data_IF_187409871833
#
_entry.id   IF_187409871833
#
_cell.length_a   1.000
_cell.length_b   1.000
_cell.length_c   1.000
_cell.angle_alpha   90.00
_cell.angle_beta   90.00
_cell.angle_gamma   90.00
#
_symmetry.space_group_name_H-M   'P 1'
#
loop_
_entity.id
_entity.type
_entity.pdbx_description
1 polymer ?
#
# COMPACT_ATOMS: atom_id res chain seq x y z
N UNK A 1 39.36 64.91 -57.46
CA UNK A 1 40.66 65.26 -57.42
C UNK A 1 41.53 64.18 -56.78
N UNK A 2 42.24 63.01 -57.74
CA UNK A 2 43.42 63.20 -58.30
C UNK A 2 44.27 62.75 -57.27
N UNK A 3 45.09 61.85 -57.62
CA UNK A 3 45.80 61.32 -58.64
C UNK A 3 47.00 59.88 -57.34
N UNK A 4 47.06 58.90 -57.99
CA UNK A 4 47.91 58.47 -58.99
C UNK A 4 49.22 58.31 -58.11
N UNK A 5 50.20 57.29 -57.33
CA UNK A 5 51.37 56.42 -58.11
C UNK A 5 51.75 55.38 -57.51
N UNK A 6 51.66 54.01 -57.65
CA UNK A 6 52.89 53.50 -58.48
C UNK A 6 53.92 52.48 -57.41
N UNK A 7 53.83 51.23 -57.96
CA UNK A 7 54.46 50.26 -57.72
C UNK A 7 55.90 50.77 -58.07
N UNK A 8 56.95 49.85 -57.83
CA UNK A 8 57.11 48.06 -57.57
C UNK A 8 58.56 47.72 -56.83
N UNK A 9 58.11 46.18 -56.51
CA UNK A 9 59.42 45.47 -56.71
C UNK A 9 59.82 44.54 -55.41
N UNK A 10 59.69 43.29 -55.98
CA UNK A 10 60.88 42.34 -55.48
C UNK A 10 60.53 41.02 -54.71
N UNK A 11 60.31 40.21 -55.32
CA UNK A 11 60.37 38.64 -54.65
C UNK A 11 61.50 38.12 -54.07
N UNK A 12 61.13 37.70 -52.63
CA UNK A 12 62.04 36.08 -52.23
C UNK A 12 61.29 35.54 -52.01
N UNK A 13 61.35 34.13 -52.42
CA UNK A 13 60.59 32.68 -52.06
C UNK A 13 61.72 32.32 -51.57
N UNK A 14 60.85 31.72 -50.10
CA UNK A 14 61.31 30.87 -49.01
C UNK A 14 60.48 29.69 -48.82
N UNK A 15 60.72 28.53 -48.79
CA UNK A 15 59.78 27.24 -49.06
C UNK A 15 59.48 27.19 -47.37
N UNK A 16 57.89 27.15 -47.39
CA UNK A 16 57.45 26.55 -45.99
C UNK A 16 57.09 25.40 -45.98
N UNK A 17 57.77 24.70 -45.40
CA UNK A 17 57.75 23.29 -44.75
C UNK A 17 56.72 23.02 -44.48
N UNK A 18 55.60 22.01 -44.89
CA UNK A 18 54.41 21.94 -44.31
C UNK A 18 54.32 21.37 -43.39
N UNK A 19 54.47 21.01 -41.68
CA UNK A 19 54.58 20.17 -40.81
C UNK A 19 52.97 19.57 -40.81
N UNK A 20 52.68 18.48 -41.14
CA UNK A 20 51.44 18.12 -41.04
C UNK A 20 50.84 17.56 -39.41
N UNK A 21 50.71 18.58 -38.28
CA UNK A 21 49.91 17.73 -36.90
C UNK A 21 48.82 16.99 -37.12
N UNK A 22 48.76 16.20 -37.41
CA UNK A 22 47.83 14.57 -37.21
C UNK A 22 47.63 15.01 -35.83
N UNK A 23 46.05 15.82 -35.48
CA UNK A 23 45.20 15.60 -34.36
C UNK A 23 44.68 14.61 -34.43
N UNK A 24 45.10 13.65 -33.52
CA UNK A 24 43.83 12.49 -33.40
C UNK A 24 43.34 12.93 -32.27
N UNK A 25 41.82 13.52 -32.10
CA UNK A 25 40.53 13.53 -31.90
C UNK A 25 40.59 12.26 -30.87
N UNK A 26 40.71 12.22 -29.77
CA UNK A 26 40.40 10.85 -29.01
C UNK A 26 38.62 11.23 -29.12
N UNK A 27 37.70 10.81 -29.21
CA UNK A 27 36.31 11.03 -29.07
C UNK A 27 36.33 9.61 -28.16
N UNK A 28 36.21 10.12 -26.92
CA UNK A 28 35.82 9.65 -26.00
C UNK A 28 33.98 9.56 -26.22
N UNK A 29 33.70 8.10 -26.82
CA UNK A 29 32.01 8.06 -26.60
C UNK A 29 31.52 7.71 -25.47
N UNK A 30 31.10 8.78 -24.17
CA UNK A 30 30.98 8.43 -22.94
C UNK A 30 29.29 7.82 -23.64
N UNK A 31 29.77 6.57 -23.30
CA UNK A 31 28.31 5.89 -23.08
C UNK A 31 27.13 6.42 -22.16
N UNK A 32 25.97 6.82 -22.49
CA UNK A 32 24.96 7.59 -21.49
C UNK A 32 24.96 6.36 -20.46
N UNK A 33 25.30 7.20 -19.63
CA UNK A 33 24.81 6.16 -17.81
C UNK A 33 23.56 5.68 -18.10
N UNK A 34 22.96 4.66 -18.41
CA UNK A 34 21.88 3.89 -18.15
C UNK A 34 21.18 4.50 -16.87
N UNK A 35 19.87 5.22 -16.74
CA UNK A 35 19.64 5.94 -15.59
C UNK A 35 18.60 4.54 -15.08
N UNK A 36 19.50 3.95 -13.85
CA UNK A 36 19.04 2.74 -13.28
C UNK A 36 17.11 2.85 -13.31
N UNK A 37 16.62 1.78 -13.08
CA UNK A 37 15.45 1.11 -13.13
C UNK A 37 14.78 1.40 -11.93
N UNK A 38 13.69 2.41 -11.64
CA UNK A 38 13.10 2.63 -10.07
C UNK A 38 11.81 2.40 -10.27
N UNK A 39 12.03 1.22 -8.78
CA UNK A 39 10.33 0.59 -8.89
C UNK A 39 9.94 1.22 -7.12
N UNK A 40 8.94 2.11 -7.70
CA UNK A 40 8.21 2.97 -6.75
C UNK A 40 7.15 2.29 -5.71
N UNK A 41 6.99 2.03 -4.57
CA UNK A 41 6.45 1.21 -3.87
C UNK A 41 5.75 2.17 -3.02
N UNK A 42 4.06 2.25 -3.51
CA UNK A 42 3.09 2.59 -2.52
C UNK A 42 2.96 2.05 -1.53
N UNK A 43 2.69 2.69 -0.48
CA UNK A 43 2.06 1.77 1.52
C UNK A 43 1.26 2.91 2.13
N UNK A 44 0.81 1.77 2.93
CA UNK A 44 -0.32 2.41 4.40
C UNK A 44 0.77 2.66 5.29
N UNK A 45 0.46 3.93 6.23
CA UNK A 45 0.86 3.92 7.51
C UNK A 45 1.00 2.74 8.63
N UNK A 46 -0.21 1.92 8.13
CA UNK A 46 -0.65 0.43 9.01
C UNK A 46 0.42 -0.32 7.91
N UNK A 47 1.21 -0.49 7.00
CA UNK A 47 1.20 -1.58 6.00
C UNK A 47 2.96 -1.60 7.43
N UNK A 48 2.89 -3.31 7.77
CA UNK A 48 3.97 -3.63 8.64
C UNK A 48 5.03 -4.02 8.00
N UNK A 49 5.22 -5.02 6.69
CA UNK A 49 6.29 -5.95 6.33
C UNK A 49 6.66 -4.40 5.53
N UNK A 50 6.34 -4.33 4.66
CA UNK A 50 6.69 -3.28 3.60
C UNK A 50 7.30 -2.25 4.51
N UNK A 51 7.04 -1.61 5.47
CA UNK A 51 7.74 -0.80 7.07
C UNK A 51 8.88 -1.02 7.16
N UNK A 52 9.12 -2.57 7.98
CA UNK A 52 10.11 -3.45 8.20
C UNK A 52 11.24 -3.60 7.18
N UNK A 53 10.88 -3.66 6.13
CA UNK A 53 11.78 -4.26 4.76
C UNK A 53 12.15 -2.34 4.42
N UNK A 54 11.43 -1.67 4.57
CA UNK A 54 12.18 -0.19 4.36
C UNK A 54 12.54 0.55 5.26
N UNK A 55 12.63 0.16 6.46
CA UNK A 55 13.44 0.66 7.53
C UNK A 55 14.50 0.08 7.86
N UNK A 56 14.66 -0.96 7.34
CA UNK A 56 16.65 -2.05 8.11
C UNK A 56 16.52 -2.38 6.76
N UNK A 57 16.57 -1.18 5.44
CA UNK A 57 17.30 -1.31 4.20
C UNK A 57 17.20 -2.41 3.43
N UNK A 58 16.34 -3.62 3.35
CA UNK A 58 16.90 -5.27 3.29
C UNK A 58 16.34 -4.95 1.68
N UNK A 59 14.98 -4.42 1.20
CA UNK A 59 14.58 -4.30 0.10
C UNK A 59 15.34 -3.56 -1.02
N UNK A 60 16.03 -2.56 -0.08
CA UNK A 60 16.42 -1.48 -1.23
C UNK A 60 17.90 -2.40 -1.33
N UNK A 61 18.77 -2.55 -0.32
CA UNK A 61 19.61 -3.46 -0.58
C UNK A 61 19.72 -4.49 -1.82
N UNK A 62 18.48 -5.71 -1.67
CA UNK A 62 18.60 -6.71 -2.57
C UNK A 62 17.71 -5.93 -4.19
N UNK A 63 17.35 -5.11 -4.10
CA UNK A 63 17.17 -4.85 -5.46
C UNK A 63 18.25 -4.02 -5.57
N UNK A 64 18.87 -3.01 -5.36
CA UNK A 64 20.43 -2.41 -5.78
C UNK A 64 20.83 -3.42 -6.08
N UNK A 65 21.09 -4.46 -5.41
CA UNK A 65 22.33 -5.94 -6.15
C UNK A 65 21.73 -6.20 -7.89
N UNK A 66 20.15 -5.60 -8.09
CA UNK A 66 19.25 -6.54 -9.32
C UNK A 66 19.25 -5.25 -10.43
N UNK A 67 20.72 -3.85 -9.73
CA UNK A 67 20.86 -2.82 -10.47
C UNK A 67 19.31 -1.67 -10.39
N UNK A 68 17.97 -2.02 -9.59
CA UNK A 68 17.10 -1.45 -9.46
C UNK A 68 16.91 -0.22 -7.93
N UNK A 69 16.79 0.98 -7.99
CA UNK A 69 16.43 1.71 -7.22
C UNK A 69 14.94 1.94 -6.71
N UNK A 70 15.27 2.20 -5.39
CA UNK A 70 13.99 2.32 -4.86
C UNK A 70 13.23 3.77 -4.33
N UNK A 71 12.20 4.08 -4.49
CA UNK A 71 11.19 5.47 -4.16
C UNK A 71 9.81 4.55 -3.20
N UNK A 72 10.01 5.24 -2.44
CA UNK A 72 8.87 4.97 -1.59
C UNK A 72 7.78 6.29 -1.19
N UNK A 73 6.18 5.64 -1.23
CA UNK A 73 4.96 6.71 -1.43
C UNK A 73 4.33 6.51 -0.63
N UNK A 74 4.19 7.46 0.98
CA UNK A 74 2.95 6.92 1.78
C UNK A 74 1.76 7.77 1.51
N UNK A 75 0.52 6.56 1.72
CA UNK A 75 -0.72 6.79 1.37
C UNK A 75 -1.89 6.97 3.03
N UNK A 76 -2.86 7.66 2.92
CA UNK A 76 -3.39 7.25 4.66
C UNK A 76 -4.22 5.87 4.10
N UNK A 77 -4.59 5.40 3.38
CA UNK A 77 -5.54 4.32 3.17
C UNK A 77 -5.63 3.83 1.71
N UNK A 78 -5.82 2.36 2.03
CA UNK A 78 -5.80 1.35 0.51
C UNK A 78 -6.00 1.96 -0.89
N UNK A 79 -7.29 2.60 -0.60
CA UNK A 79 -7.76 2.99 -1.61
C UNK A 79 -7.66 4.13 -2.28
N UNK A 80 -6.97 5.37 -2.04
CA UNK A 80 -6.24 6.15 -2.34
C UNK A 80 -4.53 5.45 -3.20
N UNK A 81 -4.08 4.55 -2.54
CA UNK A 81 -2.92 3.68 -2.57
C UNK A 81 -3.45 3.24 -4.52
N UNK A 82 -4.25 2.09 -4.51
CA UNK A 82 -4.95 1.60 -5.65
C UNK A 82 -5.05 2.71 -6.91
N UNK A 83 -5.73 3.28 -6.25
CA UNK A 83 -5.77 4.65 -7.31
C UNK A 83 -4.45 5.15 -7.91
N UNK A 84 -3.37 5.37 -7.38
CA UNK A 84 -2.37 5.69 -8.17
C UNK A 84 -1.41 4.33 -8.53
N UNK A 85 -1.86 3.37 -8.07
CA UNK A 85 -1.37 2.38 -8.65
C UNK A 85 -1.55 1.72 -10.10
N UNK A 86 -3.49 2.34 -10.14
CA UNK A 86 -3.92 2.06 -11.48
C UNK A 86 -2.98 3.50 -12.17
N UNK A 87 -3.64 4.44 -12.62
CA UNK A 87 -2.88 5.31 -12.67
C UNK A 87 -0.95 4.92 -13.17
N UNK A 88 -0.48 4.30 -12.37
CA UNK A 88 1.13 4.44 -12.76
C UNK A 88 1.99 5.06 -12.31
N UNK A 89 1.25 6.11 -11.25
CA UNK A 89 2.38 6.75 -9.83
C UNK A 89 3.00 6.09 -8.87
N UNK A 90 2.73 4.63 -8.49
CA UNK A 90 3.48 3.53 -8.20
C UNK A 90 3.80 2.14 -8.54
N UNK A 91 3.90 1.56 -8.81
CA UNK A 91 4.42 0.12 -9.58
C UNK A 91 4.01 -1.07 -8.61
N UNK A 92 4.48 -0.80 -7.73
CA UNK A 92 3.60 -2.37 -6.46
C UNK A 92 3.39 -1.37 -5.30
N UNK A 93 1.59 -1.92 -4.97
CA UNK A 93 0.79 -1.69 -3.72
C UNK A 93 1.36 -2.91 -2.87
N UNK A 94 2.25 -2.04 -1.25
CA UNK A 94 2.23 -3.10 -0.11
C UNK A 94 0.37 -3.80 0.16
N UNK A 95 0.42 -3.94 1.18
CA UNK A 95 -1.00 -4.43 1.32
C UNK A 95 -1.85 -4.17 2.09
N UNK A 96 -3.00 -4.21 1.22
CA UNK A 96 -3.95 -3.26 1.11
C UNK A 96 -5.24 -4.58 1.63
N UNK A 97 -6.07 -4.32 2.58
CA UNK A 97 -7.13 -4.82 2.84
C UNK A 97 -7.97 -5.57 1.30
N UNK A 98 -8.72 -6.92 1.88
CA UNK A 98 -9.43 -7.65 0.77
C UNK A 98 -10.72 -6.82 0.09
N UNK A 99 -11.31 -5.65 0.43
CA UNK A 99 -11.79 -5.25 0.03
C UNK A 99 -11.61 -4.29 -0.94
N UNK A 100 -10.24 -3.28 -0.83
CA UNK A 100 -10.06 -2.09 -1.21
C UNK A 100 -9.60 -2.79 -2.64
N UNK A 101 -9.02 -4.17 -3.35
CA UNK A 101 -9.12 -4.54 -4.66
C UNK A 101 -10.53 -4.31 -5.19
N UNK A 102 -11.51 -4.85 -4.62
CA UNK A 102 -12.93 -5.36 -5.22
C UNK A 102 -13.48 -3.28 -5.74
N UNK A 103 -13.22 -2.45 -5.17
CA UNK A 103 -13.07 -1.33 -5.41
C UNK A 103 -12.36 -0.49 -6.58
N UNK A 104 -10.93 -1.37 -7.04
CA UNK A 104 -10.16 -1.16 -7.72
C UNK A 104 -10.86 -1.49 -8.87
N UNK A 105 -11.37 -3.02 -9.11
CA UNK A 105 -11.85 -3.50 -9.96
C UNK A 105 -13.31 -3.13 -10.53
N UNK A 106 -14.31 -2.57 -9.76
CA UNK A 106 -15.48 -1.56 -9.72
C UNK A 106 -14.88 -0.45 -10.57
N UNK A 107 -13.89 -0.12 -10.56
CA UNK A 107 -12.82 1.54 -11.17
C UNK A 107 -12.45 0.96 -12.27
N UNK A 108 -12.38 -0.71 -13.15
CA UNK A 108 -12.11 -1.10 -14.35
C UNK A 108 -10.37 -1.22 -14.16
N UNK A 109 -9.81 -0.77 -12.96
CA UNK A 109 -8.26 -0.83 -13.10
C UNK A 109 -7.92 -2.10 -13.20
N UNK A 110 -6.61 -2.10 -13.90
CA UNK A 110 -6.06 -3.22 -14.67
C UNK A 110 -5.23 -3.59 -13.81
N UNK A 111 -5.13 -4.80 -12.43
CA UNK A 111 -4.42 -4.89 -10.98
C UNK A 111 -4.21 -6.53 -11.05
N UNK A 112 -3.07 -7.02 -10.64
CA UNK A 112 -2.66 -8.13 -10.79
C UNK A 112 -2.17 -8.31 -9.59
N UNK A 113 -2.58 -9.28 -8.19
CA UNK A 113 -2.63 -9.66 -6.91
C UNK A 113 -1.33 -10.40 -7.49
N UNK A 114 -0.20 -10.24 -6.67
CA UNK A 114 1.09 -11.15 -6.59
C UNK A 114 1.18 -12.00 -5.21
N UNK A 115 0.86 -11.01 -4.09
CA UNK A 115 0.85 -12.21 -3.17
C UNK A 115 -0.60 -11.45 -1.68
N UNK A 116 -0.22 -12.45 -0.29
CA UNK A 116 -1.45 -12.23 -0.09
C UNK A 116 -0.86 -12.84 1.79
N UNK A 117 -1.55 -12.24 2.45
CA UNK A 117 -1.20 -12.62 4.11
C UNK A 117 -2.65 -13.53 4.35
N UNK A 118 -1.77 -14.79 5.21
CA UNK A 118 -3.26 -15.06 5.39
C UNK A 118 -4.28 -14.59 6.61
N UNK A 119 -5.21 -15.33 6.67
CA UNK A 119 -6.28 -14.21 7.32
C UNK A 119 -6.23 -14.01 9.08
N UNK A 120 -6.32 -12.83 9.65
CA UNK A 120 -6.26 -11.87 10.50
C UNK A 120 -7.66 -11.06 11.07
N UNK A 121 -8.20 -12.17 11.18
CA UNK A 121 -9.70 -11.53 11.59
C UNK A 121 -9.87 -10.92 12.52
N UNK A 122 -9.17 -11.46 13.94
CA UNK A 122 -8.97 -10.17 15.18
C UNK A 122 -8.24 -8.91 15.16
N UNK A 123 -7.75 -8.71 13.96
CA UNK A 123 -7.00 -7.34 13.62
C UNK A 123 -7.81 -6.10 13.16
N UNK A 124 -9.13 -6.36 13.52
CA UNK A 124 -10.00 -5.32 12.79
C UNK A 124 -11.24 -5.57 14.15
N UNK A 125 -11.90 -4.58 14.44
CA UNK A 125 -13.05 -4.69 15.38
C UNK A 125 -14.05 -3.31 15.26
N UNK A 126 -15.27 -3.79 15.80
CA UNK A 126 -15.99 -2.46 15.92
C UNK A 126 -15.69 -2.31 17.70
N UNK A 127 -15.70 -0.68 17.85
CA UNK A 127 -15.33 -0.64 19.34
C UNK A 127 -16.37 0.78 19.53
N UNK A 128 -16.24 0.33 21.18
CA UNK A 128 -18.02 1.54 21.80
C UNK A 128 -16.93 2.25 22.97
N UNK A 129 -16.87 3.37 23.26
CA UNK A 129 -16.18 3.35 24.76
C UNK A 129 -17.35 2.92 25.81
N UNK A 130 -16.60 2.45 26.90
CA UNK A 130 -16.27 1.85 27.94
C UNK A 130 -17.81 1.99 28.43
N UNK A 131 -18.09 3.52 28.59
CA UNK A 131 -19.71 3.79 29.37
C UNK A 131 -21.01 3.90 28.36
N UNK A 132 -20.56 3.57 26.81
CA UNK A 132 -21.43 3.34 25.94
C UNK A 132 -23.04 2.70 26.46
N UNK A 133 -23.86 2.72 26.11
CA UNK A 133 -24.95 2.43 26.55
C UNK A 133 -25.11 0.89 25.41
N UNK A 134 -24.46 1.21 24.06
CA UNK A 134 -24.11 0.20 23.11
C UNK A 134 -23.99 -1.34 23.03
N UNK A 135 -24.55 -2.54 23.53
CA UNK A 135 -24.09 -3.69 24.64
C UNK A 135 -23.91 -4.79 23.69
N UNK A 136 -24.47 -4.58 22.13
CA UNK A 136 -24.85 -5.43 20.76
C UNK A 136 -24.75 -5.06 19.88
N UNK A 137 -24.59 -5.63 19.02
CA UNK A 137 -24.58 -5.40 16.97
C UNK A 137 -25.82 -4.81 16.95
N UNK A 138 -26.93 -5.02 17.45
CA UNK A 138 -28.39 -4.31 16.93
C UNK A 138 -28.73 -3.51 17.56
N UNK A 139 -27.52 -3.00 18.29
CA UNK A 139 -27.85 -1.41 19.15
C UNK A 139 -27.02 -0.32 18.34
N UNK A 140 -26.54 -0.91 17.60
CA UNK A 140 -25.92 0.31 16.65
C UNK A 140 -27.50 0.89 15.32
N UNK A 141 -28.18 0.19 15.53
CA UNK A 141 -29.41 1.14 14.42
C UNK A 141 -29.61 2.15 14.99
N UNK A 142 -29.74 3.29 14.26
CA UNK A 142 -29.93 5.01 13.99
C UNK A 142 -28.27 5.25 14.89
N UNK A 143 -27.44 4.20 15.35
CA UNK A 143 -26.32 5.16 15.12
C UNK A 143 -25.59 5.67 14.23
N UNK A 144 -24.45 6.48 14.62
CA UNK A 144 -23.04 7.65 14.41
C UNK A 144 -22.33 6.58 14.35
N UNK A 145 -22.24 5.69 13.60
CA UNK A 145 -20.95 5.17 13.34
C UNK A 145 -19.29 5.46 12.36
N UNK A 146 -18.30 5.59 12.99
CA UNK A 146 -17.07 5.93 11.67
C UNK A 146 -16.54 4.75 11.11
N UNK A 147 -16.04 4.73 10.21
CA UNK A 147 -15.16 4.05 9.26
C UNK A 147 -14.81 4.57 7.75
N UNK A 148 -13.77 3.93 7.75
CA UNK A 148 -12.92 4.09 6.65
C UNK A 148 -13.34 3.44 5.22
N UNK A 149 -14.12 4.43 4.16
CA UNK A 149 -14.54 3.64 2.90
C UNK A 149 -13.83 3.25 2.40
N UNK A 150 -14.50 1.78 2.11
CA UNK A 150 -13.57 0.90 1.21
C UNK A 150 -12.82 -0.40 2.06
N UNK A 151 -12.08 0.55 2.69
CA UNK A 151 -10.94 -0.23 4.35
C UNK A 151 -11.69 -1.99 4.49
N UNK A 152 -11.32 -2.92 5.08
CA UNK A 152 -11.60 -4.38 5.58
C UNK A 152 -12.67 -3.80 6.83
N UNK A 153 -11.96 -3.32 7.89
CA UNK A 153 -13.43 -2.74 8.80
C UNK A 153 -14.52 -2.06 8.00
N UNK A 154 -14.93 -1.88 6.87
CA UNK A 154 -15.81 -1.72 6.26
C UNK A 154 -17.08 -2.51 5.98
N UNK A 155 -16.02 -3.74 5.26
CA UNK A 155 -16.64 -5.32 5.37
C UNK A 155 -17.30 -5.68 6.74
N UNK A 156 -16.35 -5.32 7.34
CA UNK A 156 -16.41 -5.67 8.93
C UNK A 156 -17.89 -5.25 9.33
N UNK A 157 -18.15 -4.39 9.22
CA UNK A 157 -19.34 -3.17 9.44
C UNK A 157 -20.61 -3.91 8.73
N UNK A 158 -20.56 -3.85 7.70
CA UNK A 158 -21.28 -4.71 6.69
C UNK A 158 -22.04 -6.39 7.15
N UNK A 159 -20.83 -6.79 7.41
CA UNK A 159 -21.45 -8.25 7.99
C UNK A 159 -21.32 -8.34 9.26
N UNK A 160 -21.24 -7.37 10.52
CA UNK A 160 -21.69 -7.23 11.57
C UNK A 160 -23.02 -6.56 11.75
N UNK A 161 -23.38 -5.86 10.47
CA UNK A 161 -25.03 -5.37 10.76
C UNK A 161 -25.86 -6.60 10.06
N UNK A 162 -25.36 -7.29 9.10
CA UNK A 162 -26.34 -8.08 8.65
C UNK A 162 -26.57 -9.42 9.49
N UNK A 163 -25.54 -10.16 10.82
CA UNK A 163 -25.50 -10.65 11.21
C UNK A 163 -26.67 -10.61 12.70
N UNK A 164 -26.76 -9.05 13.31
CA UNK A 164 -27.39 -8.33 13.89
C UNK A 164 -29.33 -7.90 13.06
N UNK A 165 -29.36 -8.69 11.80
CA UNK A 165 -30.21 -8.59 11.16
C UNK A 165 -30.92 -6.75 11.02
N UNK A 166 -29.53 -6.10 10.59
CA UNK A 166 -29.62 -4.44 9.93
C UNK A 166 -28.95 -4.69 8.83
N UNK A 167 -29.56 -3.44 8.41
CA UNK A 167 -28.97 -2.84 7.11
C UNK A 167 -27.90 -2.14 6.98
N UNK A 168 -27.04 -1.78 5.91
CA UNK A 168 -25.91 -0.87 6.09
C UNK A 168 -27.04 0.93 6.52
N UNK A 169 -28.26 0.92 5.97
CA UNK A 169 -29.04 1.99 5.97
C UNK A 169 -29.77 2.35 6.87
N UNK A 170 -29.24 1.40 8.19
CA UNK A 170 -30.14 1.60 9.40
C UNK A 170 -29.21 2.03 10.20
N UNK A 171 -28.00 2.43 10.22
CA UNK A 171 -27.01 3.50 10.66
C UNK A 171 -26.76 4.41 10.04
N UNK A 172 -26.19 5.49 10.59
CA UNK A 172 -25.71 7.04 10.08
C UNK A 172 -23.56 6.87 9.85
N UNK A 173 -23.32 6.41 9.15
CA UNK A 173 -22.08 6.15 8.45
C UNK A 173 -21.37 7.63 8.56
N UNK A 174 -20.43 7.50 9.19
CA UNK A 174 -19.45 8.65 9.48
C UNK A 174 -18.19 8.08 8.46
N UNK A 175 -17.86 8.78 7.23
CA UNK A 175 -16.69 8.31 6.52
C UNK A 175 -15.42 8.85 6.78
N UNK A 176 -14.56 8.44 7.61
CA UNK A 176 -13.32 8.63 8.29
C UNK A 176 -12.32 8.52 7.79
N UNK A 177 -10.97 8.95 7.74
CA UNK A 177 -9.43 8.64 8.02
C UNK A 177 -9.55 7.84 9.26
N UNK A 178 -8.39 6.89 9.05
CA UNK A 178 -8.32 6.38 10.99
C UNK A 178 -8.33 7.43 11.90
N UNK A 179 -7.13 8.63 11.30
CA UNK A 179 -7.12 8.92 12.42
C UNK A 179 -7.98 10.65 12.74
N UNK A 180 -9.25 10.82 11.88
CA UNK A 180 -10.20 11.50 12.09
C UNK A 180 -10.99 10.68 12.68
N UNK A 181 -11.30 9.24 12.23
CA UNK A 181 -12.23 8.55 12.77
C UNK A 181 -11.84 8.50 14.37
N UNK A 182 -10.55 8.32 14.59
CA UNK A 182 -10.21 8.36 16.19
C UNK A 182 -10.37 9.43 17.24
N UNK A 183 -9.79 10.67 16.19
CA UNK A 183 -10.61 11.86 17.05
C UNK A 183 -11.49 11.91 16.85
N UNK A 184 -12.49 11.61 16.26
CA UNK A 184 -14.32 11.67 16.29
C UNK A 184 -14.33 10.57 17.38
N UNK A 185 -14.07 9.25 17.71
CA UNK A 185 -14.64 8.53 18.38
C UNK A 185 -14.09 8.97 19.71
N UNK A 186 -12.51 9.66 20.26
CA UNK A 186 -12.51 10.49 21.69
C UNK A 186 -13.11 11.52 21.64
N UNK A 187 -13.50 12.08 20.80
CA UNK A 187 -14.09 13.34 21.35
C UNK A 187 -15.74 13.10 21.03
N UNK A 188 -16.08 11.63 21.43
CA UNK A 188 -17.88 11.63 21.68
C UNK A 188 -18.76 12.09 20.05
N UNK A 189 -18.24 11.59 19.06
CA UNK A 189 -19.07 12.38 17.78
C UNK A 189 -19.36 11.37 17.20
N UNK A 190 -19.25 10.41 17.75
CA UNK A 190 -19.86 8.81 17.09
C UNK A 190 -19.68 8.20 18.01
N UNK A 191 -20.80 7.59 18.01
CA UNK A 191 -20.97 5.93 18.77
C UNK A 191 -20.27 4.92 19.01
N UNK A 192 -19.80 4.60 17.91
CA UNK A 192 -19.06 3.36 17.13
C UNK A 192 -17.96 3.54 16.78
N UNK A 193 -16.58 3.13 16.86
CA UNK A 193 -15.74 2.82 15.52
C UNK A 193 -15.50 2.01 14.99
N UNK A 194 -15.35 1.46 13.78
CA UNK A 194 -14.82 0.32 13.20
C UNK A 194 -13.32 0.38 12.55
N UNK A 195 -12.43 -0.48 13.08
CA UNK A 195 -10.63 0.13 12.96
C UNK A 195 -10.53 -0.95 12.81
N UNK A 196 -8.65 -1.03 12.82
CA UNK A 196 -8.11 -1.98 12.27
C UNK A 196 -6.52 -1.97 13.32
N UNK A 197 -5.82 -2.56 13.38
CA UNK A 197 -4.25 -2.89 13.68
C UNK A 197 -3.77 -1.66 13.17
N UNK A 198 -2.56 -0.63 13.41
CA UNK A 198 -2.44 -0.88 14.64
C UNK A 198 -3.30 0.46 15.54
N UNK A 199 -4.35 1.14 15.28
CA UNK A 199 -5.17 1.87 15.73
C UNK A 199 -6.12 1.19 16.80
N UNK A 200 -6.28 0.18 16.70
CA UNK A 200 -7.31 -0.78 17.46
C UNK A 200 -6.60 -0.85 18.92
N UNK A 201 -5.72 -1.52 19.28
CA UNK A 201 -4.51 -1.39 20.18
C UNK A 201 -3.88 -0.55 20.64
N UNK A 202 -3.93 0.76 19.99
CA UNK A 202 -3.44 1.99 20.26
C UNK A 202 -4.56 3.04 21.11
N UNK A 203 -5.70 2.60 20.59
CA UNK A 203 -7.00 3.41 21.02
C UNK A 203 -7.34 2.28 22.64
N UNK A 204 -7.47 1.02 22.21
CA UNK A 204 -7.83 0.53 23.12
C UNK A 204 -6.84 0.46 24.76
N UNK A 205 -5.76 1.29 24.39
CA UNK A 205 -4.81 1.39 25.51
C UNK A 205 -4.63 2.70 25.87
N UNK A 206 -5.55 3.42 25.11
CA UNK A 206 -5.60 4.82 25.62
C UNK A 206 -6.58 5.41 26.25
N UNK A 207 -7.46 4.21 25.93
CA UNK A 207 -9.23 4.89 26.34
C UNK A 207 -9.61 3.56 26.99
N UNK A 208 -10.86 3.94 27.92
CA UNK A 208 -11.46 2.74 28.33
C UNK A 208 -12.41 2.54 27.02
N UNK A 209 -12.34 1.43 26.29
CA UNK A 209 -13.04 0.89 25.11
C UNK A 209 -13.50 -0.71 25.38
N UNK A 210 -14.97 -1.05 25.02
CA UNK A 210 -15.22 -2.29 24.69
C UNK A 210 -15.66 -2.56 23.28
N UNK A 211 -15.24 -3.87 22.89
CA UNK A 211 -15.45 -4.33 21.30
C UNK A 211 -16.79 -4.95 21.62
N UNK A 212 -17.64 -4.64 20.39
CA UNK A 212 -18.96 -5.31 20.34
C UNK A 212 -18.55 -6.50 19.07
N UNK A 213 -17.63 -6.44 18.52
CA UNK A 213 -17.01 -7.68 17.35
C UNK A 213 -15.74 -7.38 16.94
N UNK A 214 -15.18 -8.22 16.47
CA UNK A 214 -14.06 -8.64 15.50
C UNK A 214 -14.73 -9.34 14.59
N UNK A 215 -13.51 -9.25 13.73
CA UNK A 215 -13.80 -10.02 12.06
C UNK A 215 -14.08 -11.70 12.46
N UNK A 216 -14.11 -12.17 13.64
CA UNK A 216 -14.12 -13.48 14.00
C UNK A 216 -15.34 -13.98 13.53
N UNK A 217 -15.60 -15.33 12.56
CA UNK A 217 -16.62 -15.35 11.59
C UNK A 217 -17.22 -14.58 11.14
N UNK A 218 -16.90 -13.52 11.06
CA UNK A 218 -17.64 -12.32 10.35
C UNK A 218 -16.84 -11.75 8.71
N UNK A 219 -15.23 -11.76 8.94
CA UNK A 219 -14.61 -11.10 8.34
C UNK A 219 -13.00 -11.45 7.82
N UNK A 220 -12.55 -12.27 7.13
CA UNK A 220 -11.18 -13.13 7.21
C UNK A 220 -10.17 -12.00 7.11
N UNK A 221 -10.31 -10.98 6.86
CA UNK A 221 -9.01 -9.66 7.22
C UNK A 221 -7.78 -9.96 6.15
N UNK A 222 -8.36 -10.73 5.03
CA UNK A 222 -6.98 -11.09 4.28
C UNK A 222 -6.39 -9.36 3.38
N UNK A 223 -5.10 -9.70 3.75
CA UNK A 223 -4.45 -8.73 2.96
C UNK A 223 -3.93 -8.83 1.69
N UNK A 224 -3.63 -8.12 0.38
CA UNK A 224 -3.31 -8.07 -0.63
C UNK A 224 -2.09 -7.10 -1.25
N UNK A 225 -1.03 -7.61 -1.64
CA UNK A 225 0.38 -6.96 -2.04
C UNK A 225 -0.85 -7.58 -3.94
N UNK A 226 -0.71 -5.98 -4.59
CA UNK A 226 -0.88 -5.78 -5.96
C UNK A 226 0.20 -5.33 -6.73
N UNK A 227 0.20 -5.34 -8.07
CA UNK A 227 0.81 -4.23 -9.26
C UNK A 227 -0.21 -4.35 -10.74
N UNK A 228 0.90 -3.27 -11.12
CA UNK A 228 -0.31 -3.10 -12.49
C UNK A 228 -0.12 -4.43 -13.50
N UNK A 229 -1.29 -4.87 -14.24
CA UNK A 229 -1.03 -5.58 -15.23
C UNK A 229 0.30 -6.06 -16.01
N UNK A 230 0.81 -4.98 -16.63
CA UNK A 230 1.60 -4.37 -17.45
C UNK A 230 3.01 -4.72 -16.92
N UNK A 231 2.81 -4.85 -15.60
CA UNK A 231 4.21 -4.37 -14.59
C UNK A 231 4.54 -5.83 -14.57
N UNK A 232 3.85 -6.43 -13.80
CA UNK A 232 3.67 -8.14 -13.58
C UNK A 232 3.99 -8.90 -15.02
N UNK A 233 3.98 -8.53 -16.09
CA UNK A 233 4.39 -9.19 -17.32
C UNK A 233 5.87 -8.69 -17.62
N UNK A 234 6.15 -7.66 -17.23
CA UNK A 234 7.41 -6.67 -17.56
C UNK A 234 8.35 -7.25 -16.75
N UNK A 235 8.33 -7.43 -15.40
CA UNK A 235 8.89 -7.46 -13.99
C UNK A 235 8.88 -8.78 -13.11
N UNK A 236 8.75 -9.82 -13.63
CA UNK A 236 8.26 -11.15 -12.81
C UNK A 236 9.26 -11.67 -12.09
N UNK A 237 10.40 -11.32 -12.11
CA UNK A 237 11.42 -11.66 -11.47
C UNK A 237 11.75 -10.37 -10.07
N UNK A 238 11.24 -9.24 -10.69
CA UNK A 238 11.28 -8.29 -9.20
C UNK A 238 10.13 -8.64 -8.15
N UNK A 239 8.72 -9.07 -8.91
CA UNK A 239 7.76 -9.53 -8.10
C UNK A 239 7.85 -11.12 -7.17
N UNK A 240 9.29 -11.70 -7.86
CA UNK A 240 9.70 -12.71 -7.13
C UNK A 240 10.22 -12.64 -6.58
N UNK A 241 11.48 -11.55 -6.26
CA UNK A 241 12.57 -10.98 -5.22
C UNK A 241 11.34 -10.31 -3.57
N UNK A 242 10.57 -9.41 -4.54
CA UNK A 242 9.37 -8.96 -3.15
C UNK A 242 9.08 -9.59 -2.72
N UNK A 243 8.44 -10.60 -3.47
CA UNK A 243 7.32 -11.83 -2.68
C UNK A 243 8.76 -12.69 -1.88
N UNK A 244 10.02 -12.94 -1.95
CA UNK A 244 10.79 -13.48 -1.34
C UNK A 244 10.96 -12.83 0.24
N UNK A 245 11.05 -11.36 -0.05
CA UNK A 245 11.48 -10.36 0.92
C UNK A 245 10.42 -10.29 1.70
N UNK A 246 9.33 -10.34 1.62
CA UNK A 246 7.66 -10.63 2.01
C UNK A 246 7.88 -11.33 3.25
N UNK A 247 7.88 -12.71 2.46
CA UNK A 247 7.90 -13.68 3.34
C UNK A 247 8.96 -13.82 4.28
N UNK A 248 10.39 -13.46 3.96
CA UNK A 248 11.32 -13.70 5.13
C UNK A 248 11.07 -11.95 6.44
N UNK A 249 10.21 -11.20 5.69
CA UNK A 249 10.05 -10.14 6.79
C UNK A 249 8.71 -10.11 7.82
N UNK A 250 7.74 -11.23 6.77
CA UNK A 250 6.62 -12.36 8.15
C UNK A 250 7.13 -12.92 8.60
N UNK A 251 8.33 -13.83 8.55
CA UNK A 251 8.83 -14.97 9.51
C UNK A 251 9.86 -14.01 10.70
N UNK A 252 10.49 -13.19 10.67
CA UNK A 252 11.33 -12.34 11.47
C UNK A 252 10.53 -11.70 12.01
N UNK A 253 9.22 -10.56 11.51
CA UNK A 253 8.27 -10.26 12.59
C UNK A 253 7.78 -11.11 13.50
N UNK A 254 7.35 -12.11 13.23
CA UNK A 254 6.57 -13.27 14.14
C UNK A 254 7.55 -13.60 15.12
N UNK A 255 8.98 -14.22 14.92
CA UNK A 255 9.95 -14.82 15.31
C UNK A 255 10.47 -13.34 16.51
N UNK A 256 10.41 -12.19 16.34
CA UNK A 256 10.89 -11.49 16.98
C UNK A 256 9.92 -10.30 17.31
N UNK A 257 9.43 -10.48 17.69
CA UNK A 257 8.37 -9.42 18.00
C UNK A 257 8.40 -8.41 18.46
N UNK A 258 9.21 -8.42 19.42
CA UNK A 258 9.67 -7.07 20.52
C UNK A 258 10.44 -6.04 19.52
N UNK A 259 11.51 -7.07 18.62
CA UNK A 259 12.54 -6.12 17.99
C UNK A 259 11.61 -5.51 16.83
N UNK A 260 10.92 -6.01 15.94
CA UNK A 260 9.67 -5.46 15.49
C UNK A 260 8.71 -4.46 15.75
N UNK A 261 8.66 -4.44 17.24
CA UNK A 261 7.50 -3.27 17.67
C UNK A 261 8.23 -2.24 18.00
N UNK A 262 9.69 -2.44 18.33
CA UNK A 262 10.49 -1.50 18.86
C UNK A 262 10.87 -0.03 17.78
N UNK A 263 11.33 -0.75 16.15
CA UNK A 263 11.17 -0.50 14.89
C UNK A 263 9.40 0.23 14.69
N UNK A 264 8.73 -0.28 14.53
CA UNK A 264 7.27 0.13 14.68
C UNK A 264 6.21 1.51 15.07
N UNK A 265 7.06 1.03 16.92
CA UNK A 265 6.35 2.35 17.62
C UNK A 265 6.29 3.54 17.17
N UNK A 266 7.79 3.97 16.79
CA UNK A 266 8.00 5.15 16.66
C UNK A 266 7.27 5.78 15.84
N UNK A 267 6.73 5.09 14.03
CA UNK A 267 6.63 4.91 12.98
C UNK A 267 4.97 5.06 13.00
N UNK A 268 3.94 4.46 14.37
CA UNK A 268 3.01 4.57 14.10
C UNK A 268 2.42 5.58 15.01
N UNK A 269 3.07 6.73 15.27
CA UNK A 269 2.64 7.84 16.45
C UNK A 269 3.31 7.86 18.06
N UNK A 270 4.46 7.04 18.06
CA UNK A 270 4.78 6.94 19.32
C UNK A 270 4.32 5.85 20.08
N UNK A 271 3.77 4.76 19.71
CA UNK A 271 2.76 3.52 20.27
C UNK A 271 4.46 3.17 20.87
N UNK A 272 3.38 3.02 22.39
CA UNK A 272 4.69 1.73 23.03
C UNK A 272 4.66 0.59 22.63
N UNK A 273 5.88 0.39 23.38
CA UNK A 273 6.18 -1.59 22.34
C UNK A 273 5.56 -2.68 22.49
N UNK A 274 4.76 -2.27 24.15
CA UNK A 274 3.63 -3.41 24.11
C UNK A 274 2.31 -3.37 23.66
N UNK A 275 1.80 -2.37 23.26
CA UNK A 275 0.52 -2.33 22.18
C UNK A 275 1.23 -2.30 20.96
N UNK A 276 2.61 -2.03 20.06
CA UNK A 276 2.97 -2.58 19.23
C UNK A 276 2.79 -4.12 18.87
N UNK A 277 3.03 -4.78 19.93
CA UNK A 277 3.46 -6.59 20.13
C UNK A 277 1.87 -6.77 20.13
N UNK A 278 1.13 -6.15 21.11
CA UNK A 278 -0.53 -6.47 20.81
C UNK A 278 -0.79 -6.51 19.54
N UNK A 279 -0.92 -5.07 18.84
CA UNK A 279 -1.22 -5.05 17.43
C UNK A 279 -0.77 -6.11 16.51
N UNK A 280 0.39 -6.65 16.48
CA UNK A 280 1.07 -7.78 15.51
C UNK A 280 0.78 -8.70 15.89
N UNK A 281 0.45 -9.36 17.46
CA UNK A 281 -0.35 -10.63 17.80
C UNK A 281 -1.51 -10.75 16.79
N UNK A 282 -2.48 -10.00 16.95
CA UNK A 282 -3.04 -10.11 15.32
C UNK A 282 -3.42 -10.47 14.26
N UNK A 283 -1.78 -10.29 14.17
CA UNK A 283 -1.68 -9.98 12.10
C UNK A 283 -1.38 -11.61 12.30
N UNK A 284 -1.25 -12.75 10.76
CA UNK A 284 -0.73 -13.71 10.93
C UNK A 284 0.49 -13.48 10.27
N UNK A 285 0.95 -12.75 9.27
CA UNK A 285 2.02 -12.13 8.17
C UNK A 285 2.49 -12.92 7.77
N UNK A 286 1.99 -14.46 7.46
CA UNK A 286 1.99 -15.46 6.52
C UNK A 286 1.68 -14.93 5.42
N UNK A 287 2.71 -14.65 4.39
CA UNK A 287 2.96 -14.30 3.01
C UNK A 287 3.02 -15.18 2.29
N UNK A 288 1.67 -15.70 1.41
CA UNK A 288 1.75 -16.76 0.62
C UNK A 288 1.03 -16.40 -1.05
N UNK A 289 1.32 -17.34 -1.89
CA UNK A 289 0.75 -17.04 -3.21
C UNK A 289 -0.94 -16.83 -3.23
N UNK A 290 -1.47 -15.82 -4.22
CA UNK A 290 -2.63 -15.75 -4.38
C UNK A 290 -3.07 -16.97 -5.16
N UNK A 291 -4.39 -17.89 -4.89
CA UNK A 291 -4.86 -18.76 -5.47
C UNK A 291 -6.30 -18.22 -6.02
N UNK A 292 -6.65 -19.09 -7.16
CA UNK A 292 -7.68 -18.56 -7.44
C UNK A 292 -9.19 -19.12 -7.40
N UNK A 293 -8.80 -20.55 -6.56
CA UNK A 293 -9.79 -20.91 -6.28
C UNK A 293 -10.39 -20.18 -4.45
N UNK A 294 -9.02 -19.19 -4.03
CA UNK A 294 -9.59 -18.32 -2.85
C UNK A 294 -10.32 -17.37 -3.19
N UNK A 295 -10.80 -16.85 -4.25
CA UNK A 295 -11.40 -15.39 -4.77
C UNK A 295 -13.01 -15.61 -4.53
N UNK A 296 -13.48 -16.87 -3.97
CA UNK A 296 -14.75 -17.02 -3.13
C UNK A 296 -15.03 -15.99 -2.39
N UNK A 297 -14.28 -15.87 -1.76
CA UNK A 297 -14.11 -14.85 -0.52
C UNK A 297 -14.09 -13.25 -1.03
N UNK A 298 -13.40 -13.03 -1.76
CA UNK A 298 -13.53 -12.02 -2.76
C UNK A 298 -14.59 -11.33 -3.14
N UNK A 299 -15.57 -12.84 -3.76
CA UNK A 299 -17.03 -12.38 -4.54
C UNK A 299 -17.83 -12.27 -3.02
N UNK A 300 -17.70 -13.02 -2.10
CA UNK A 300 -18.68 -12.24 -1.19
C UNK A 300 -19.02 -11.18 -0.39
N UNK A 301 -17.77 -10.77 -0.58
CA UNK A 301 -17.01 -9.49 -0.17
C UNK A 301 -18.01 -8.46 -1.12
N UNK A 302 -17.70 -8.46 -2.30
CA UNK A 302 -18.23 -7.60 -3.93
C UNK A 302 -19.40 -8.01 -3.70
N UNK A 303 -20.63 -8.84 -3.72
CA UNK A 303 -21.65 -9.20 -3.58
C UNK A 303 -22.27 -8.26 -1.75
N UNK A 304 -21.81 -8.43 -1.22
CA UNK A 304 -22.10 -7.48 0.50
C UNK A 304 -22.44 -5.94 -0.23
N UNK A 305 -21.25 -5.55 -0.59
CA UNK A 305 -20.87 -4.08 -1.05
C UNK A 305 -21.50 -3.78 -1.92
N UNK A 306 -21.92 -4.45 -3.04
CA UNK A 306 -23.28 -4.19 -3.92
C UNK A 306 -24.44 -4.36 -3.64
N UNK A 307 -25.19 -5.55 -2.69
CA UNK A 307 -25.95 -5.20 -1.74
C UNK A 307 -26.62 -4.26 -0.84
N UNK A 308 -25.55 -3.70 -0.33
CA UNK A 308 -25.46 -2.45 0.38
C UNK A 308 -25.79 -0.92 -0.62
N UNK A 309 -25.88 -1.17 -1.65
CA UNK A 309 -25.47 0.11 -2.62
C UNK A 309 -24.60 1.07 -2.65
N UNK A 310 -22.76 -0.02 -2.20
CA UNK A 310 -21.77 0.74 -2.03
C UNK A 310 -21.00 0.75 -3.24
N UNK A 311 -21.29 -0.20 -4.45
CA UNK A 311 -20.53 -0.34 -5.38
C UNK A 311 -21.86 -0.42 -6.70
N UNK A 312 -21.24 0.82 -7.70
CA UNK A 312 -21.92 1.28 -8.51
C UNK A 312 -22.16 0.12 -9.75
N UNK A 313 -21.96 -1.06 -9.47
CA UNK A 313 -22.12 -2.18 -10.37
C UNK A 313 -21.64 -3.39 -9.43
N UNK A 314 -22.11 -4.81 -10.05
CA UNK A 314 -21.29 -5.56 -9.65
C UNK A 314 -20.41 -6.04 -10.36
N UNK A 315 -19.54 -6.53 -9.24
CA UNK A 315 -17.97 -7.19 -10.14
C UNK A 315 -17.84 -8.44 -9.81
N UNK A 316 -17.57 -9.53 -11.00
CA UNK A 316 -16.80 -10.16 -10.48
C UNK A 316 -15.21 -10.79 -10.43
N UNK A 317 -15.27 -11.41 -9.31
CA UNK A 317 -13.72 -11.19 -8.56
C UNK A 317 -12.96 -12.02 -9.05
N UNK A 318 -13.89 -12.85 -9.99
CA UNK A 318 -12.73 -13.82 -10.72
C UNK A 318 -11.90 -13.34 -11.94
N UNK A 319 -12.43 -12.43 -12.54
CA UNK A 319 -11.98 -11.07 -13.48
C UNK A 319 -10.15 -10.99 -13.09
N UNK A 320 -10.08 -11.35 -11.78
CA UNK A 320 -8.67 -10.56 -11.54
C UNK A 320 -8.02 -11.72 -12.15
N UNK A 321 -6.60 -10.65 -12.27
CA UNK A 321 -5.09 -11.51 -12.73
C UNK A 321 -4.46 -11.67 -11.59
N UNK A 322 -4.02 -12.76 -11.60
CA UNK A 322 -3.28 -13.79 -10.24
C UNK A 322 -1.79 -13.77 -11.03
N UNK A 323 -0.51 -13.43 -10.45
CA UNK A 323 1.16 -13.99 -10.84
C UNK A 323 0.97 -15.36 -9.92
N UNK A 324 1.80 -15.88 -10.09
CA UNK A 324 2.53 -16.99 -9.45
C UNK A 324 4.13 -16.88 -9.10
N UNK A 325 4.45 -16.92 -8.42
CA UNK A 325 6.11 -16.88 -7.99
C UNK A 325 6.84 -17.80 -8.83
#
# INVERSE_FOLDING_TARGET
>A
MSRLIENPGAIFRRPVLAGAVVVLLLSSTALPAQARETLRIGYQKSSTLITLLKTQGKLDKALTEADIDVSWHEFPSGLPLLEALNVGNVDISADVADTVPIFAQAAQAKLTYFAQEAPSPSAQAIVVRKDSPLQQLADLKGKKVAVTKAAGAHYLLIAALNKAGLKFADIQPAYLSPSDGRAAFENGKVDAWVTWEPFLSGVQRQLPTRTLADGTGLASYKRYYLTGNAYAKQHPEILKLVYEQLQEAGHWAKNHPRDAAQVLGPLWGNLDVETVEAANAHRSYQVQPVKADQLDEQQKIADAFFAAGLLPKAVDAGDAQIWAP
#
